data_IF_034717949028
#
_entry.id   IF_034717949028
#
_cell.length_a   1.000
_cell.length_b   1.000
_cell.length_c   1.000
_cell.angle_alpha   90.00
_cell.angle_beta   90.00
_cell.angle_gamma   90.00
#
_symmetry.space_group_name_H-M   'P 1'
#
loop_
_entity.id
_entity.type
_entity.pdbx_description
1 polymer ?
#
# COMPACT_ATOMS: atom_id res chain seq x y z
N UNK A 1 -55.85 -18.06 31.15
CA UNK A 1 -56.42 -18.41 30.11
C UNK A 1 -54.96 -18.13 29.16
N UNK A 2 -53.83 -18.60 28.72
CA UNK A 2 -52.82 -18.16 27.87
C UNK A 2 -52.85 -17.50 26.67
N UNK A 3 -52.28 -16.34 25.99
CA UNK A 3 -52.41 -15.72 25.01
C UNK A 3 -52.06 -16.73 23.87
N UNK A 4 -52.63 -16.78 22.80
CA UNK A 4 -52.19 -17.61 21.33
C UNK A 4 -52.24 -16.27 20.47
N UNK A 5 -51.13 -16.15 20.02
CA UNK A 5 -50.85 -15.22 18.94
C UNK A 5 -49.31 -15.28 18.66
N UNK A 6 -49.48 -16.22 17.35
CA UNK A 6 -48.38 -17.08 16.55
C UNK A 6 -46.78 -16.41 16.52
N UNK A 7 -46.23 -16.79 16.91
CA UNK A 7 -44.58 -16.78 16.12
C UNK A 7 -44.87 -16.61 14.97
N UNK A 8 -44.63 -15.84 14.18
CA UNK A 8 -44.83 -15.95 12.49
C UNK A 8 -42.83 -16.51 12.71
N UNK A 9 -42.69 -17.67 12.29
CA UNK A 9 -41.25 -18.39 11.90
C UNK A 9 -40.51 -17.24 10.91
N UNK A 10 -39.38 -17.00 11.75
CA UNK A 10 -37.99 -16.44 11.02
C UNK A 10 -37.87 -17.50 10.36
N UNK A 11 -38.47 -17.74 8.67
CA UNK A 11 -37.54 -18.16 8.01
C UNK A 11 -36.69 -18.02 7.67
N UNK A 12 -35.28 -17.99 8.30
CA UNK A 12 -34.09 -17.48 7.99
C UNK A 12 -34.27 -17.74 5.78
N UNK A 13 -34.52 -17.13 5.22
CA UNK A 13 -34.12 -17.31 3.78
C UNK A 13 -32.18 -17.10 3.58
N UNK A 14 -31.91 -18.06 4.45
CA UNK A 14 -30.41 -18.07 4.19
C UNK A 14 -30.65 -18.64 3.07
N UNK A 15 -30.62 -17.88 1.63
CA UNK A 15 -30.29 -18.23 0.62
C UNK A 15 -29.26 -18.89 0.30
N UNK A 16 -29.24 -20.13 0.04
CA UNK A 16 -27.92 -21.00 -0.40
C UNK A 16 -26.99 -20.32 -0.87
N UNK A 17 -25.79 -19.26 0.07
CA UNK A 17 -25.36 -18.81 -0.83
C UNK A 17 -23.99 -19.72 -0.36
N UNK A 18 -22.97 -19.88 -1.87
CA UNK A 18 -22.27 -21.32 -1.46
C UNK A 18 -20.92 -20.37 -0.24
N UNK A 19 -20.33 -20.95 0.65
CA UNK A 19 -19.73 -20.73 1.67
C UNK A 19 -17.97 -19.94 0.94
N UNK A 20 -17.77 -18.84 1.25
CA UNK A 20 -16.90 -17.87 1.14
C UNK A 20 -15.48 -18.84 0.47
N UNK A 21 -15.04 -20.14 1.18
CA UNK A 21 -13.99 -20.94 0.75
C UNK A 21 -14.30 -21.80 -0.65
N UNK A 22 -15.35 -22.14 -0.58
CA UNK A 22 -16.15 -22.84 -2.02
C UNK A 22 -15.64 -21.58 -3.07
N UNK A 23 -16.38 -20.59 -3.49
CA UNK A 23 -15.85 -19.57 -3.79
C UNK A 23 -14.42 -18.80 -4.50
N UNK A 24 -14.14 -19.12 -3.13
CA UNK A 24 -11.95 -18.89 -2.71
C UNK A 24 -11.56 -20.24 -3.48
N UNK A 25 -11.88 -21.17 -3.32
CA UNK A 25 -11.05 -22.65 -4.25
C UNK A 25 -11.45 -22.19 -5.08
N UNK A 26 -12.80 -21.72 -5.77
CA UNK A 26 -13.00 -21.99 -7.42
C UNK A 26 -12.37 -20.85 -8.05
N UNK A 27 -11.55 -19.40 -7.36
CA UNK A 27 -10.99 -18.46 -7.70
C UNK A 27 -9.58 -19.48 -8.30
N UNK A 28 -9.22 -20.03 -6.96
CA UNK A 28 -7.25 -20.03 -7.17
C UNK A 28 -7.33 -21.19 -7.99
N UNK A 29 -8.35 -22.05 -8.16
CA UNK A 29 -8.31 -23.30 -9.25
C UNK A 29 -8.13 -22.64 -10.64
N UNK A 30 -9.31 -21.27 -11.10
CA UNK A 30 -8.54 -20.25 -11.99
C UNK A 30 -7.35 -19.98 -12.56
N UNK A 31 -6.48 -19.39 -11.42
CA UNK A 31 -5.50 -18.79 -10.95
C UNK A 31 -4.64 -19.43 -11.17
N UNK A 32 -4.93 -20.81 -10.90
CA UNK A 32 -3.80 -22.08 -11.10
C UNK A 32 -3.86 -22.51 -12.68
N UNK A 33 -5.10 -23.21 -13.09
CA UNK A 33 -5.03 -22.70 -14.57
C UNK A 33 -4.40 -21.94 -15.44
N UNK A 34 -4.34 -20.93 -15.16
CA UNK A 34 -3.40 -19.59 -15.81
C UNK A 34 -2.15 -19.50 -15.53
N UNK A 35 -1.30 -20.24 -14.75
CA UNK A 35 0.16 -20.62 -14.42
C UNK A 35 0.78 -20.47 -15.85
N UNK A 36 0.44 -20.57 -17.08
CA UNK A 36 1.03 -20.63 -18.25
C UNK A 36 1.22 -18.71 -18.43
N UNK A 37 0.30 -18.36 -18.38
CA UNK A 37 0.32 -16.33 -18.48
C UNK A 37 1.71 -15.79 -17.67
N UNK A 38 1.87 -14.37 -17.75
CA UNK A 38 2.66 -13.91 -16.86
C UNK A 38 2.30 -13.18 -16.28
N UNK A 39 3.17 -13.71 -14.84
CA UNK A 39 2.57 -12.97 -13.24
C UNK A 39 1.81 -11.68 -13.51
N UNK A 40 2.05 -10.40 -14.46
CA UNK A 40 1.62 -9.27 -14.33
C UNK A 40 -0.21 -9.62 -15.30
N UNK A 41 -0.06 -10.61 -16.45
CA UNK A 41 -1.17 -10.53 -17.29
C UNK A 41 -2.59 -11.36 -16.17
N UNK A 42 -1.58 -12.44 -15.37
CA UNK A 42 -2.29 -13.13 -14.56
C UNK A 42 -2.94 -12.29 -13.13
N UNK A 43 -2.10 -11.33 -12.43
CA UNK A 43 -2.70 -10.34 -11.52
C UNK A 43 -3.99 -9.43 -12.67
N UNK A 44 -4.15 -9.07 -13.62
CA UNK A 44 -5.03 -8.26 -14.32
C UNK A 44 -6.30 -9.32 -14.04
N UNK A 45 -5.96 -10.60 -14.51
CA UNK A 45 -6.90 -11.46 -14.64
C UNK A 45 -7.70 -11.95 -13.28
N UNK A 46 -6.88 -12.24 -12.37
CA UNK A 46 -7.37 -12.55 -11.26
C UNK A 46 -8.31 -11.23 -10.43
N UNK A 47 -7.96 -9.63 -10.78
CA UNK A 47 -8.03 -8.70 -10.38
C UNK A 47 -9.61 -8.93 -10.70
N UNK A 48 -9.83 -9.00 -11.90
CA UNK A 48 -11.33 -9.10 -12.91
C UNK A 48 -12.07 -9.89 -12.43
N UNK A 49 -11.74 -10.98 -12.31
CA UNK A 49 -12.57 -12.22 -11.45
C UNK A 49 -13.10 -11.84 -10.18
N UNK A 50 -12.02 -11.16 -9.44
CA UNK A 50 -12.23 -11.33 -8.18
C UNK A 50 -13.99 -11.18 -7.97
N UNK A 51 -14.41 -10.27 -8.55
CA UNK A 51 -15.82 -9.49 -7.72
C UNK A 51 -16.97 -10.75 -8.98
N UNK A 52 -16.34 -11.33 -10.18
CA UNK A 52 -17.27 -12.31 -10.69
C UNK A 52 -17.16 -13.64 -9.81
N UNK A 53 -16.08 -14.00 -8.83
CA UNK A 53 -16.04 -15.09 -8.44
C UNK A 53 -16.87 -14.69 -6.93
N UNK A 54 -17.56 -13.88 -6.59
CA UNK A 54 -18.19 -13.51 -5.47
C UNK A 54 -17.59 -13.34 -4.35
N UNK A 55 -16.19 -12.81 -4.49
CA UNK A 55 -15.21 -12.70 -3.14
C UNK A 55 -15.54 -11.66 -2.63
N UNK A 56 -16.02 -10.53 -3.21
CA UNK A 56 -15.72 -9.28 -3.04
C UNK A 56 -17.48 -9.10 -2.34
N UNK A 57 -17.14 -8.40 -1.17
CA UNK A 57 -18.36 -7.57 -0.34
C UNK A 57 -17.93 -6.56 0.08
N UNK A 58 -18.73 -5.62 0.71
CA UNK A 58 -18.70 -3.96 0.92
C UNK A 58 -17.49 -2.97 0.66
N UNK A 59 -17.19 -3.43 -0.77
CA UNK A 59 -15.73 -2.13 -1.11
C UNK A 59 -14.35 -3.01 -1.01
N UNK A 60 -14.74 -4.45 -1.46
CA UNK A 60 -13.13 -4.94 -1.05
C UNK A 60 -12.28 -4.99 -2.55
N UNK A 61 -12.68 -3.60 -2.99
CA UNK A 61 -11.51 -3.49 -4.40
C UNK A 61 -9.78 -3.33 -3.62
N UNK A 62 -9.87 -3.53 -2.53
CA UNK A 62 -8.54 -3.44 -1.92
C UNK A 62 -7.64 -4.74 -1.79
N UNK A 63 -8.77 -5.59 -0.97
CA UNK A 63 -8.30 -7.12 -1.51
C UNK A 63 -7.91 -7.75 -2.24
N UNK A 64 -8.58 -7.39 -3.43
CA UNK A 64 -8.46 -7.57 -4.77
C UNK A 64 -6.65 -7.04 -5.73
N UNK A 65 -7.01 -6.08 -5.48
CA UNK A 65 -5.84 -4.77 -5.71
C UNK A 65 -4.68 -5.73 -4.70
N UNK A 66 -4.43 -5.68 -4.10
CA UNK A 66 -3.54 -5.88 -2.60
C UNK A 66 -2.69 -8.03 -3.25
N UNK A 67 -3.72 -9.03 -3.35
CA UNK A 67 -3.74 -10.01 -3.90
C UNK A 67 -3.10 -9.61 -5.49
N UNK A 68 -3.68 -9.04 -6.51
CA UNK A 68 -3.37 -8.54 -7.62
C UNK A 68 -1.59 -8.27 -7.59
N UNK A 69 -1.34 -7.31 -6.61
CA UNK A 69 0.07 -6.92 -6.71
C UNK A 69 0.92 -7.72 -6.29
N UNK A 70 0.47 -8.30 -5.49
CA UNK A 70 1.72 -9.73 -5.38
C UNK A 70 1.94 -10.66 -6.04
N UNK A 71 0.90 -11.09 -6.75
CA UNK A 71 1.08 -12.00 -8.06
C UNK A 71 1.69 -11.69 -9.05
N UNK A 72 1.78 -10.06 -9.20
CA UNK A 72 2.41 -9.28 -10.63
C UNK A 72 3.91 -9.07 -9.87
N UNK A 73 4.02 -9.33 -8.58
CA UNK A 73 5.52 -9.29 -8.14
C UNK A 73 6.01 -10.72 -7.98
N UNK A 74 5.46 -11.50 -8.20
CA UNK A 74 5.54 -13.21 -7.42
C UNK A 74 7.37 -13.70 -8.80
N UNK A 75 7.63 -13.31 -9.66
CA UNK A 75 8.72 -13.45 -10.40
C UNK A 75 9.86 -12.32 -10.41
N UNK A 76 9.94 -11.35 -9.44
CA UNK A 76 10.08 -10.06 -9.35
C UNK A 76 11.42 -10.70 -7.95
N UNK A 77 12.75 -9.73 -7.60
CA UNK A 77 13.30 -10.43 -6.66
C UNK A 77 13.72 -9.33 -5.50
N UNK A 78 12.76 -8.43 -5.93
CA UNK A 78 13.34 -6.90 -4.97
C UNK A 78 11.63 -6.70 -4.53
N UNK A 79 10.31 -6.09 -5.08
CA UNK A 79 9.15 -5.75 -4.75
C UNK A 79 8.52 -6.93 -4.08
N UNK A 80 7.66 -7.38 -2.87
CA UNK A 80 6.90 -7.99 -2.33
C UNK A 80 5.57 -7.66 -3.19
N UNK A 81 5.51 -6.74 -3.65
CA UNK A 81 4.08 -6.10 -4.19
C UNK A 81 4.50 -5.25 -5.24
N UNK A 82 3.95 -5.50 -6.47
CA UNK A 82 3.65 -4.21 -7.47
C UNK A 82 2.50 -3.06 -7.05
N UNK A 83 3.45 -1.68 -7.50
CA UNK A 83 3.21 -0.35 -7.31
C UNK A 83 1.70 0.30 -7.37
N UNK A 84 1.08 -1.07 -7.87
CA UNK A 84 -0.37 -0.62 -8.55
C UNK A 84 -0.95 0.98 -8.34
N UNK A 85 -1.65 1.11 -6.68
CA UNK A 85 -1.34 2.57 -6.42
C UNK A 85 -1.07 3.50 -7.13
N UNK A 86 -0.17 3.57 -7.10
CA UNK A 86 0.75 4.81 -7.70
C UNK A 86 0.89 5.25 -9.13
N UNK A 87 0.22 3.88 -9.71
CA UNK A 87 -0.72 4.53 -11.38
C UNK A 87 -1.37 5.34 -11.25
N UNK A 88 -2.98 5.53 -10.67
CA UNK A 88 -4.13 6.01 -10.02
C UNK A 88 -5.01 4.93 -10.32
N UNK A 89 -6.24 5.50 -10.57
CA UNK A 89 -7.13 4.32 -10.47
C UNK A 89 -7.33 3.85 -11.95
N UNK A 90 -6.71 4.32 -12.75
CA UNK A 90 -7.10 3.98 -14.32
C UNK A 90 -6.72 2.60 -14.86
N UNK A 91 -5.69 1.95 -14.34
CA UNK A 91 -5.82 0.48 -14.36
C UNK A 91 -6.35 -0.29 -13.62
N UNK A 92 -6.59 0.08 -12.41
CA UNK A 92 -7.39 -1.09 -12.14
C UNK A 92 -9.28 -0.67 -11.77
N UNK A 93 -9.55 -0.30 -13.18
CA UNK A 93 -11.37 0.34 -13.51
C UNK A 93 -11.62 -0.74 -13.85
N UNK A 94 -12.97 -1.39 -13.23
CA UNK A 94 -13.84 -2.48 -13.92
C UNK A 94 -14.46 -2.06 -15.13
N UNK A 95 -14.34 -3.25 -15.85
CA UNK A 95 -15.94 -2.82 -17.45
C UNK A 95 -14.98 -2.97 -18.96
N UNK A 96 -15.69 -3.00 -19.42
CA UNK A 96 -15.00 -3.72 -20.65
C UNK A 96 -15.01 -4.55 -20.92
N UNK A 97 -14.63 -5.25 -22.55
CA UNK A 97 -13.84 -6.47 -22.76
C UNK A 97 -12.18 -6.53 -22.19
N UNK A 98 -12.41 -7.86 -22.02
CA UNK A 98 -11.48 -8.49 -21.14
C UNK A 98 -9.64 -7.90 -21.69
N UNK A 99 -9.44 -7.68 -23.22
CA UNK A 99 -8.66 -6.61 -23.85
C UNK A 99 -8.32 -5.42 -23.18
N UNK A 100 -9.15 -4.70 -23.29
CA UNK A 100 -9.53 -3.79 -23.22
C UNK A 100 -9.07 -3.27 -21.38
N UNK A 101 -9.59 -4.37 -20.61
CA UNK A 101 -9.22 -4.33 -19.64
C UNK A 101 -7.59 -4.27 -19.05
N UNK A 102 -7.38 -5.70 -19.80
CA UNK A 102 -5.79 -5.71 -20.07
C UNK A 102 -4.78 -4.65 -20.35
N UNK A 103 -5.35 -3.79 -21.61
CA UNK A 103 -4.62 -2.58 -21.90
C UNK A 103 -4.71 -1.61 -20.37
N UNK A 104 -5.49 -1.19 -20.29
CA UNK A 104 -5.69 0.20 -19.11
C UNK A 104 -4.63 -0.59 -17.89
N UNK A 105 -4.98 -2.07 -17.80
CA UNK A 105 -3.75 -2.65 -16.72
C UNK A 105 -2.43 -2.52 -16.94
N UNK A 106 -1.68 -2.82 -17.75
CA UNK A 106 -0.75 -2.82 -18.50
C UNK A 106 -0.24 -1.22 -18.40
N UNK A 107 -0.76 -0.13 -19.06
CA UNK A 107 -0.77 1.24 -19.00
C UNK A 107 -0.59 1.83 -17.72
N UNK A 108 -1.80 1.68 -16.51
CA UNK A 108 -1.39 1.74 -15.32
C UNK A 108 -0.27 1.33 -14.46
N UNK A 109 0.09 -0.12 -14.54
CA UNK A 109 1.39 -0.96 -14.43
C UNK A 109 2.26 0.13 -14.15
N UNK A 110 2.39 0.42 -15.85
CA UNK A 110 3.95 1.32 -16.08
C UNK A 110 4.12 2.29 -15.55
N UNK A 111 2.94 3.39 -15.59
CA UNK A 111 3.00 4.41 -15.06
C UNK A 111 2.69 4.43 -13.19
N UNK A 112 2.89 2.81 -12.49
CA UNK A 112 3.04 2.72 -11.28
C UNK A 112 4.36 2.88 -11.01
N UNK A 113 5.54 1.80 -11.77
CA UNK A 113 6.05 1.30 -11.74
C UNK A 113 7.10 2.62 -11.97
N UNK A 114 6.83 3.25 -13.11
CA UNK A 114 7.48 4.33 -13.64
C UNK A 114 7.44 5.40 -12.30
N UNK A 115 6.42 5.80 -11.89
CA UNK A 115 6.26 6.82 -10.68
C UNK A 115 6.96 6.32 -9.42
N UNK A 116 6.73 4.50 -9.12
CA UNK A 116 7.70 4.56 -7.74
C UNK A 116 8.68 4.21 -7.62
N UNK A 117 9.80 4.20 -8.96
CA UNK A 117 10.96 4.39 -9.21
C UNK A 117 11.31 6.02 -9.01
N UNK A 118 10.86 6.67 -9.52
CA UNK A 118 10.79 8.47 -9.49
C UNK A 118 11.31 8.60 -8.15
N UNK A 119 10.10 7.90 -7.14
CA UNK A 119 9.43 8.22 -6.00
C UNK A 119 11.03 7.78 -4.86
N UNK A 120 11.56 6.30 -5.61
CA UNK A 120 13.05 6.08 -4.98
C UNK A 120 14.09 6.96 -5.25
N UNK A 121 14.28 7.66 -6.79
CA UNK A 121 15.48 8.45 -7.14
C UNK A 121 15.31 9.97 -6.17
N UNK A 122 14.09 10.27 -6.23
CA UNK A 122 13.87 11.62 -5.27
C UNK A 122 14.11 11.37 -3.63
N UNK A 123 14.14 9.96 -3.15
CA UNK A 123 14.77 9.74 -1.76
C UNK A 123 16.07 9.41 -1.74
N UNK A 124 16.24 8.69 -2.65
CA UNK A 124 18.04 8.91 -2.59
C UNK A 124 18.67 10.46 -2.63
N UNK A 125 18.35 11.21 -3.77
CA UNK A 125 18.75 12.31 -3.74
C UNK A 125 18.67 13.40 -2.49
N UNK A 126 17.15 13.00 -2.19
CA UNK A 126 17.10 14.08 -0.72
C UNK A 126 18.34 13.24 0.34
N UNK A 127 18.39 11.88 0.38
CA UNK A 127 19.41 11.40 1.26
C UNK A 127 20.98 11.71 0.87
N UNK A 128 21.60 12.15 -0.16
CA UNK A 128 22.68 12.37 -0.46
C UNK A 128 22.88 14.08 0.05
N UNK A 129 21.61 14.79 -0.49
CA UNK A 129 21.79 16.31 -0.05
C UNK A 129 21.51 16.01 1.72
N UNK A 130 20.54 15.39 2.30
CA UNK A 130 21.24 15.23 3.89
C UNK A 130 22.21 14.89 4.45
N UNK A 131 22.74 14.02 4.04
CA UNK A 131 24.28 13.81 4.66
C UNK A 131 25.28 14.72 4.30
N UNK A 132 25.20 16.05 3.04
CA UNK A 132 25.73 16.82 2.91
C UNK A 132 25.87 17.59 4.09
N UNK A 133 24.78 18.55 4.10
CA UNK A 133 23.96 19.57 4.92
C UNK A 133 24.22 18.90 6.45
N UNK A 134 24.22 17.88 7.14
CA UNK A 134 24.56 17.09 8.30
C UNK A 134 25.35 16.93 8.55
N UNK A 135 26.70 17.33 7.77
CA UNK A 135 28.04 16.73 7.94
C UNK A 135 28.63 18.05 8.81
N UNK A 136 28.17 18.46 9.23
CA UNK A 136 28.65 19.61 10.63
C UNK A 136 28.13 19.43 11.53
N UNK A 137 26.85 18.39 12.01
CA UNK A 137 26.65 17.99 13.49
C UNK A 137 27.81 16.86 13.57
N UNK A 138 28.00 17.14 15.04
CA UNK A 138 28.54 15.94 15.63
C UNK A 138 27.45 15.10 16.17
N UNK A 139 27.86 13.47 16.28
CA UNK A 139 27.18 12.39 16.66
C UNK A 139 26.62 11.60 16.04
N UNK A 140 25.90 10.61 16.39
CA UNK A 140 25.44 9.27 15.64
C UNK A 140 23.76 9.85 15.41
N UNK A 141 22.94 10.85 16.22
CA UNK A 141 21.36 10.65 15.88
C UNK A 141 21.48 11.58 14.25
N UNK A 142 21.91 12.37 13.90
CA UNK A 142 21.85 13.02 12.41
C UNK A 142 21.79 11.34 11.69
N UNK A 143 22.99 10.56 11.37
CA UNK A 143 22.87 9.67 10.60
C UNK A 143 22.11 8.65 10.53
N UNK A 144 21.70 8.53 11.81
CA UNK A 144 20.98 7.25 12.32
C UNK A 144 19.47 7.79 12.05
N UNK A 145 19.24 9.04 12.16
CA UNK A 145 17.91 9.70 11.77
C UNK A 145 17.65 9.96 10.23
N UNK A 146 18.62 10.38 9.48
CA UNK A 146 18.65 10.26 7.70
C UNK A 146 18.25 8.84 7.64
N UNK A 147 18.92 7.40 8.02
CA UNK A 147 18.61 6.44 7.34
C UNK A 147 17.42 5.92 7.69
N UNK A 148 16.34 6.05 9.22
CA UNK A 148 15.29 6.66 9.67
C UNK A 148 13.86 7.08 8.38
N UNK A 149 14.60 8.27 7.87
CA UNK A 149 13.78 9.02 7.09
C UNK A 149 13.98 8.55 5.65
N UNK A 150 15.06 7.91 5.44
CA UNK A 150 15.22 7.18 4.10
C UNK A 150 14.14 5.97 4.33
N UNK A 151 13.77 5.04 5.23
CA UNK A 151 12.78 4.19 5.42
C UNK A 151 11.86 4.49 5.27
N UNK A 152 11.47 5.62 6.26
CA UNK A 152 10.20 6.02 6.79
C UNK A 152 9.86 7.35 5.91
N UNK A 153 9.44 7.62 5.01
CA UNK A 153 9.48 9.14 3.95
C UNK A 153 8.15 9.88 5.08
N UNK A 154 7.63 9.31 6.52
CA UNK A 154 7.23 10.23 7.05
C UNK A 154 7.60 9.72 8.26
N UNK A 155 7.93 10.30 9.45
CA UNK A 155 7.91 10.18 10.99
C UNK A 155 7.14 10.71 12.12
N UNK A 156 6.94 10.24 12.98
CA UNK A 156 6.85 10.82 14.49
C UNK A 156 8.05 10.90 15.29
N UNK A 157 8.07 12.13 16.08
CA UNK A 157 9.60 12.11 16.94
C UNK A 157 9.16 10.88 18.31
N UNK A 158 8.25 10.17 18.28
CA UNK A 158 8.14 9.20 19.29
C UNK A 158 8.68 7.50 18.18
N UNK A 159 8.09 7.51 17.01
CA UNK A 159 8.78 6.68 16.03
C UNK A 159 10.09 6.60 15.73
N UNK A 160 10.82 7.85 16.01
CA UNK A 160 12.40 8.31 15.39
C UNK A 160 13.14 8.05 16.62
N UNK A 161 12.77 7.97 17.88
CA UNK A 161 13.46 7.48 19.13
C UNK A 161 13.52 6.48 19.26
N UNK A 162 11.95 5.84 18.85
CA UNK A 162 12.52 4.22 18.96
C UNK A 162 13.54 3.26 17.57
N UNK A 163 13.18 3.69 16.64
CA UNK A 163 13.96 3.38 15.38
C UNK A 163 15.36 3.63 15.19
N UNK A 164 15.83 4.98 16.06
CA UNK A 164 17.15 5.36 15.73
C UNK A 164 18.20 4.74 17.31
N UNK A 165 17.15 4.62 18.25
CA UNK A 165 17.52 4.67 19.49
C UNK A 165 18.49 5.85 20.36
N UNK A 166 18.14 6.94 19.71
CA UNK A 166 18.25 7.89 20.20
C UNK A 166 17.81 8.78 21.68
N UNK A 167 18.15 9.65 22.41
CA UNK A 167 16.96 10.11 23.06
C UNK A 167 16.01 11.28 22.43
N UNK A 168 14.90 10.94 22.89
CA UNK A 168 13.74 12.27 22.50
C UNK A 168 14.28 13.42 21.90
N UNK A 169 15.09 13.95 23.03
CA UNK A 169 15.74 15.03 22.84
C UNK A 169 16.69 15.96 21.97
N UNK A 170 17.40 14.11 21.82
CA UNK A 170 18.13 14.34 20.60
C UNK A 170 17.49 14.31 19.25
N UNK A 171 16.66 13.76 19.17
CA UNK A 171 15.99 13.50 17.52
C UNK A 171 14.79 15.08 17.74
N UNK A 172 14.48 15.14 18.66
CA UNK A 172 13.33 16.42 18.44
C UNK A 172 14.42 18.25 18.16
N UNK A 173 15.87 17.72 18.48
CA UNK A 173 16.88 19.00 18.27
C UNK A 173 17.20 18.74 16.70
N UNK A 174 17.59 17.06 16.21
CA UNK A 174 17.85 17.29 15.24
C UNK A 174 16.36 17.51 14.21
N UNK A 175 15.19 17.50 14.22
CA UNK A 175 13.92 17.26 13.46
C UNK A 175 13.96 18.75 13.28
N UNK A 176 13.69 19.43 14.38
CA UNK A 176 13.47 21.22 14.26
C UNK A 176 15.00 21.63 13.13
N UNK A 177 16.24 21.14 13.21
CA UNK A 177 17.08 21.55 12.46
C UNK A 177 17.01 21.34 10.94
N UNK A 178 16.52 20.00 10.91
CA UNK A 178 16.32 19.34 9.58
C UNK A 178 15.07 20.19 9.15
N UNK A 179 13.92 20.80 9.70
CA UNK A 179 12.82 21.16 9.56
C UNK A 179 13.41 22.70 9.02
N UNK A 180 14.46 23.37 9.85
CA UNK A 180 14.51 24.74 10.02
C UNK A 180 15.27 24.85 8.18
N UNK A 181 16.34 23.63 8.02
CA UNK A 181 17.08 23.74 6.57
C UNK A 181 15.80 23.27 5.31
N UNK A 182 14.79 22.88 5.18
CA UNK A 182 13.96 22.69 4.50
C UNK A 182 14.61 21.15 3.86
N UNK A 183 14.76 19.93 4.85
CA UNK A 183 15.54 18.72 4.67
C UNK A 183 13.90 17.90 4.87
N UNK A 184 13.10 18.33 5.64
CA UNK A 184 12.12 17.81 5.95
C UNK A 184 11.04 19.04 6.45
N UNK A 185 9.38 18.55 6.62
CA UNK A 185 8.04 19.43 6.66
C UNK A 185 7.54 18.86 7.79
N UNK A 186 6.76 19.51 8.56
CA UNK A 186 5.65 19.18 9.21
C UNK A 186 4.32 18.97 8.57
N UNK A 187 3.69 18.04 8.99
CA UNK A 187 2.63 17.72 7.90
C UNK A 187 1.01 17.72 9.13
N UNK A 188 1.18 17.93 10.26
CA UNK A 188 0.26 17.63 10.89
C UNK A 188 -0.55 18.64 11.54
N UNK A 189 -0.02 19.84 11.41
CA UNK A 189 -0.16 21.26 11.92
C UNK A 189 -0.01 21.16 13.24
N UNK A 190 -0.19 22.38 14.10
CA UNK A 190 0.15 22.61 15.43
C UNK A 190 -0.61 21.89 16.75
N UNK A 191 0.03 20.67 17.06
CA UNK A 191 -0.55 19.62 17.55
C UNK A 191 0.62 19.01 18.34
N UNK A 192 -0.05 18.22 19.26
CA UNK A 192 1.09 17.18 20.78
C UNK A 192 1.59 16.21 19.66
N UNK A 193 1.13 15.86 18.42
CA UNK A 193 1.50 14.71 17.87
C UNK A 193 1.90 15.07 16.18
N UNK A 194 3.24 15.39 16.55
CA UNK A 194 3.89 16.39 15.28
C UNK A 194 4.10 14.71 14.12
N UNK A 195 4.02 15.28 12.84
CA UNK A 195 4.83 14.80 11.88
C UNK A 195 5.48 15.18 10.96
N UNK A 196 6.94 14.83 10.41
CA UNK A 196 7.75 14.88 10.00
C UNK A 196 7.75 13.90 8.54
N UNK A 197 7.16 14.82 7.11
CA UNK A 197 7.47 14.49 5.75
C UNK A 197 9.20 14.71 5.13
N UNK A 198 9.60 13.65 4.11
CA UNK A 198 10.71 13.92 3.54
C UNK A 198 10.24 15.03 2.58
N UNK A 199 10.95 16.76 2.22
CA UNK A 199 11.41 17.34 0.99
C UNK A 199 11.48 16.84 0.44
N UNK A 200 10.98 16.51 -0.88
CA UNK A 200 11.60 15.91 -2.20
C UNK A 200 10.79 16.48 -3.11
#
# INVERSE_FOLDING_TARGET
>A
MASSARRLGFKNNATQAEPFADRAGGWLDLMEQATYLHPITRACMGFDLWNRAGLGQYGDRMEAAVTAARIAASDGKGAIFAPLAMGGAGGLRAGGAPADRLVRWLDGMETACLTAMRHLDDIEAWSTRAEVETSLLSGKTSPALRAVLTEWPLVSAPMAEALTRASRAAVQRNLVWMEARGLIREVTGQGRYRMWRLNV
#
